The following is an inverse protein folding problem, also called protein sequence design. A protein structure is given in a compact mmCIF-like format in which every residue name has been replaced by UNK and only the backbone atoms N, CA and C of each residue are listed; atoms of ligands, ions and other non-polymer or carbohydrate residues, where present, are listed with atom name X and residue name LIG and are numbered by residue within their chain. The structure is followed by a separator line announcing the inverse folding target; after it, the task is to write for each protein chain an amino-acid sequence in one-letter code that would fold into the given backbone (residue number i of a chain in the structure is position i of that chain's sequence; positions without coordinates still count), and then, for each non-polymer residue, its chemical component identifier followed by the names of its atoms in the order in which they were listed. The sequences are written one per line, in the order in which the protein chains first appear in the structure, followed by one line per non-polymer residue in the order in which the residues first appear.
data_IF_273830917505
#
_entry.id   IF_273830917505
#
_cell.length_a   1.000
_cell.length_b   1.000
_cell.length_c   1.000
_cell.angle_alpha   90.00
_cell.angle_beta   90.00
_cell.angle_gamma   90.00
#
_symmetry.space_group_name_H-M   'P 1'
#
loop_
_entity.id
_entity.type
_entity.pdbx_description
1 polymer ?
#
# COMPACT_ATOMS: atom_id res chain seq x y z
N UNK A 1 -33.03 -33.04 5.53
CA UNK A 1 -33.62 -33.06 6.74
C UNK A 1 -32.26 -33.62 7.95
N UNK A 2 -31.88 -34.63 7.23
CA UNK A 2 -30.49 -35.52 8.06
C UNK A 2 -28.84 -34.21 8.22
N UNK A 3 -28.56 -33.18 7.61
CA UNK A 3 -27.57 -32.41 7.85
C UNK A 3 -27.49 -31.19 8.75
N UNK A 4 -28.91 -31.24 9.08
CA UNK A 4 -28.95 -30.15 10.15
C UNK A 4 -29.11 -30.59 11.71
N UNK A 5 -29.11 -32.22 11.92
CA UNK A 5 -29.05 -32.81 12.61
C UNK A 5 -27.21 -33.20 13.30
N UNK A 6 -26.35 -33.04 12.07
CA UNK A 6 -25.08 -33.85 12.30
C UNK A 6 -24.34 -32.62 12.90
N UNK A 7 -24.78 -31.64 12.44
CA UNK A 7 -23.62 -30.38 12.45
C UNK A 7 -24.15 -29.89 14.34
N UNK A 8 -25.70 -29.99 14.75
CA UNK A 8 -25.31 -29.72 16.20
C UNK A 8 -24.48 -30.31 17.04
N UNK A 9 -24.56 -31.64 16.40
CA UNK A 9 -24.19 -32.85 17.21
C UNK A 9 -22.43 -32.83 17.36
N UNK A 10 -21.36 -32.26 16.70
CA UNK A 10 -20.28 -32.27 16.26
C UNK A 10 -20.01 -30.49 17.04
N UNK A 11 -20.97 -29.97 17.39
CA UNK A 11 -20.89 -27.94 18.03
C UNK A 11 -20.94 -28.59 19.46
N UNK A 12 -22.00 -29.64 19.95
CA UNK A 12 -22.44 -29.89 21.41
C UNK A 12 -21.12 -30.94 21.70
N UNK A 13 -20.44 -31.78 20.65
CA UNK A 13 -18.93 -32.38 21.09
C UNK A 13 -17.74 -31.30 21.33
N UNK A 14 -17.96 -30.73 20.84
CA UNK A 14 -16.55 -28.99 20.60
C UNK A 14 -16.71 -28.65 22.34
N UNK A 15 -18.36 -28.47 22.62
CA UNK A 15 -18.84 -27.52 23.66
C UNK A 15 -18.15 -28.51 25.00
N UNK A 16 -18.73 -29.62 25.05
CA UNK A 16 -17.76 -30.75 25.74
C UNK A 16 -16.34 -31.11 25.80
N UNK A 17 -15.46 -30.80 24.76
CA UNK A 17 -14.54 -31.02 25.35
C UNK A 17 -13.86 -29.79 25.57
N UNK A 18 -14.25 -28.05 25.11
CA UNK A 18 -13.74 -27.09 25.73
C UNK A 18 -13.98 -27.00 27.07
N UNK A 19 -15.28 -27.70 27.73
CA UNK A 19 -15.54 -27.75 29.02
C UNK A 19 -14.62 -29.03 29.76
N UNK A 20 -14.28 -30.13 29.12
CA UNK A 20 -13.33 -30.66 29.76
C UNK A 20 -12.10 -30.63 29.90
N UNK A 21 -11.77 -29.15 29.31
CA UNK A 21 -10.41 -29.12 29.43
C UNK A 21 -10.19 -27.83 30.45
N UNK A 22 -11.12 -26.86 30.48
CA UNK A 22 -11.46 -26.07 31.46
C UNK A 22 -11.59 -26.85 32.58
N UNK A 23 -12.29 -27.85 33.05
CA UNK A 23 -12.47 -28.43 33.71
C UNK A 23 -10.83 -29.46 34.56
N UNK A 24 -10.12 -29.81 33.78
CA UNK A 24 -8.79 -30.22 34.15
C UNK A 24 -8.01 -29.26 34.42
N UNK A 25 -8.08 -27.85 33.87
CA UNK A 25 -7.21 -26.84 33.79
C UNK A 25 -7.64 -26.24 35.70
N UNK A 26 -8.40 -25.92 35.90
CA UNK A 26 -8.82 -26.29 37.50
C UNK A 26 -8.50 -27.05 38.39
N UNK A 27 -8.73 -28.12 38.36
CA UNK A 27 -8.32 -29.57 38.81
C UNK A 27 -6.58 -29.65 38.95
N UNK A 28 -5.81 -29.07 38.44
CA UNK A 28 -4.77 -28.93 38.53
C UNK A 28 -3.84 -27.51 38.87
N UNK A 29 -4.95 -26.92 39.43
CA UNK A 29 -4.41 -25.51 40.26
C UNK A 29 -3.57 -24.54 39.27
N UNK A 30 -3.92 -24.61 38.00
CA UNK A 30 -3.54 -23.60 37.02
C UNK A 30 -4.45 -22.52 37.20
N UNK A 31 -4.28 -21.57 37.51
CA UNK A 31 -4.96 -20.06 38.02
C UNK A 31 -4.58 -19.79 36.96
N UNK A 32 -5.50 -19.79 35.41
CA UNK A 32 -5.42 -18.35 34.51
C UNK A 32 -6.00 -16.91 35.27
N UNK A 33 -5.06 -16.69 35.90
CA UNK A 33 -5.01 -15.35 36.65
C UNK A 33 -4.96 -14.25 35.35
N UNK A 34 -5.24 -14.34 34.39
CA UNK A 34 -5.75 -13.55 33.60
C UNK A 34 -6.20 -13.86 32.26
N UNK A 35 -7.12 -14.24 31.85
CA UNK A 35 -7.28 -14.61 30.52
C UNK A 35 -7.21 -13.74 29.33
N UNK A 36 -7.09 -12.31 29.55
CA UNK A 36 -6.90 -11.11 28.64
C UNK A 36 -5.59 -10.95 28.66
N UNK A 37 -4.64 -11.42 29.30
CA UNK A 37 -3.48 -11.21 29.18
C UNK A 37 -2.51 -12.19 28.03
N UNK A 38 -3.64 -13.37 28.59
CA UNK A 38 -3.08 -14.64 27.55
C UNK A 38 -3.70 -14.25 26.03
N UNK A 39 -4.97 -14.15 25.90
CA UNK A 39 -5.65 -13.51 24.74
C UNK A 39 -4.50 -12.31 23.64
N UNK A 40 -4.19 -11.54 25.14
CA UNK A 40 -2.79 -10.50 24.83
C UNK A 40 -1.92 -11.20 23.82
N UNK A 41 -0.85 -12.28 24.96
CA UNK A 41 0.14 -12.48 24.43
C UNK A 41 0.33 -13.95 23.36
N UNK A 42 -1.07 -14.06 23.02
CA UNK A 42 -1.79 -15.41 21.93
C UNK A 42 -1.74 -14.34 20.43
N UNK A 43 -2.28 -12.85 20.77
CA UNK A 43 -2.85 -12.15 19.32
C UNK A 43 -1.23 -11.30 19.40
N UNK A 44 -0.45 -11.42 20.20
CA UNK A 44 0.80 -10.41 20.32
C UNK A 44 1.81 -11.73 19.18
N UNK A 45 1.74 -13.11 19.59
CA UNK A 45 2.43 -13.89 18.78
C UNK A 45 1.93 -14.27 17.31
N UNK A 46 0.47 -13.92 17.13
CA UNK A 46 -0.09 -13.26 15.82
C UNK A 46 0.23 -12.32 15.11
N UNK A 47 0.66 -11.34 15.81
CA UNK A 47 0.97 -10.00 15.43
C UNK A 47 2.53 -9.91 14.76
N UNK A 48 2.71 -10.62 15.54
CA UNK A 48 4.36 -10.49 15.37
C UNK A 48 4.44 -11.33 13.55
N UNK A 49 3.10 -12.00 13.65
CA UNK A 49 2.95 -12.54 11.88
C UNK A 49 2.00 -11.53 11.27
N UNK A 50 1.09 -10.64 11.92
CA UNK A 50 0.54 -9.86 10.69
C UNK A 50 1.52 -8.97 10.44
N UNK A 51 1.31 -9.23 9.06
CA UNK A 51 1.92 -8.82 8.19
C UNK A 51 3.40 -7.92 8.14
N UNK A 52 4.29 -9.07 7.53
CA UNK A 52 5.47 -8.76 7.02
C UNK A 52 4.96 -8.06 5.43
N UNK A 53 5.58 -6.90 5.53
CA UNK A 53 5.63 -5.81 4.38
C UNK A 53 6.31 -7.08 3.23
N UNK A 54 7.19 -7.78 3.68
CA UNK A 54 7.81 -8.92 2.79
C UNK A 54 6.94 -10.24 2.85
N UNK A 55 5.70 -10.16 3.18
CA UNK A 55 4.76 -11.58 3.04
C UNK A 55 4.47 -11.74 1.55
N UNK A 56 4.52 -13.12 1.25
CA UNK A 56 4.12 -13.44 0.31
C UNK A 56 3.04 -13.78 -0.58
N UNK A 57 1.71 -13.45 1.06
CA UNK A 57 0.61 -12.92 0.42
C UNK A 57 0.33 -11.28 0.89
N UNK A 58 -0.36 -11.24 -0.23
CA UNK A 58 -1.06 -9.89 -1.00
C UNK A 58 -2.10 -10.31 -0.48
N UNK A 59 -3.36 -8.43 -0.53
CA UNK A 59 -4.31 -8.45 -0.69
C UNK A 59 -4.69 -7.48 -2.70
N UNK A 60 -5.49 -8.84 -2.72
CA UNK A 60 -5.98 -8.43 -4.25
C UNK A 60 -7.55 -8.03 -3.75
N UNK A 61 -7.62 -7.23 -5.08
CA UNK A 61 -9.42 -6.69 -4.85
C UNK A 61 -10.04 -6.76 -6.63
N UNK A 62 -10.55 -7.57 -6.47
CA UNK A 62 -11.81 -7.81 -7.83
C UNK A 62 -13.22 -7.49 -7.65
N UNK A 63 -13.63 -6.64 -8.22
CA UNK A 63 -15.05 -6.46 -8.34
C UNK A 63 -15.86 -5.74 -6.82
N UNK A 64 -15.32 -5.59 -6.03
CA UNK A 64 -15.28 -5.30 -4.67
C UNK A 64 -15.07 -6.32 -3.30
N UNK A 65 -15.08 -7.45 -4.06
CA UNK A 65 -14.38 -8.78 -3.47
C UNK A 65 -12.77 -8.44 -2.98
N UNK A 66 -12.68 -8.40 -1.51
CA UNK A 66 -11.24 -8.10 -1.44
C UNK A 66 -11.42 -9.71 -0.60
N UNK A 67 -9.85 -10.02 -1.10
CA UNK A 67 -9.14 -11.43 -1.02
C UNK A 67 -7.57 -11.27 -0.51
N UNK A 68 -7.15 -12.46 -0.24
CA UNK A 68 -5.45 -12.98 0.04
C UNK A 68 -5.08 -13.37 -0.48
N UNK A 69 -4.08 -13.45 -1.58
CA UNK A 69 -3.79 -14.72 -2.22
C UNK A 69 -1.76 -14.80 -1.73
N UNK A 70 -1.41 -16.15 -1.87
CA UNK A 70 -0.18 -16.31 -1.82
C UNK A 70 0.17 -16.08 -3.43
N UNK A 71 1.12 -15.01 -3.66
CA UNK A 71 2.07 -15.47 -4.70
C UNK A 71 3.16 -16.61 -5.12
N UNK A 72 3.50 -17.68 -4.17
CA UNK A 72 3.93 -18.21 -4.64
C UNK A 72 2.98 -20.06 -5.29
N UNK A 73 2.12 -19.80 -4.39
CA UNK A 73 1.07 -20.47 -4.93
C UNK A 73 -0.47 -20.57 -5.59
N UNK A 74 -0.53 -19.39 -5.73
CA UNK A 74 -1.85 -18.81 -5.59
C UNK A 74 -3.38 -18.97 -5.10
N UNK A 75 -2.67 -20.02 -3.79
CA UNK A 75 -4.05 -20.19 -2.90
C UNK A 75 -4.42 -19.06 -2.39
N UNK A 76 -5.58 -18.46 -2.46
CA UNK A 76 -6.63 -17.69 -1.78
C UNK A 76 -7.49 -17.59 -0.94
N UNK A 77 -7.23 -16.98 0.14
CA UNK A 77 -8.38 -16.77 1.33
C UNK A 77 -8.80 -15.52 1.58
N UNK A 78 -9.94 -15.74 2.74
CA UNK A 78 -10.62 -14.24 2.58
C UNK A 78 -9.88 -13.49 3.46
N UNK A 79 -9.48 -12.33 3.03
CA UNK A 79 -9.10 -11.08 3.48
C UNK A 79 -9.30 -11.10 5.16
N UNK A 80 -8.74 -10.80 6.17
CA UNK A 80 -9.26 -10.08 7.47
C UNK A 80 -10.03 -8.92 7.19
N UNK A 81 -10.99 -8.55 8.47
CA UNK A 81 -11.52 -7.07 8.45
C UNK A 81 -10.86 -5.99 8.97
N UNK A 82 -9.42 -5.82 8.41
CA UNK A 82 -8.50 -4.92 8.85
C UNK A 82 -7.34 -4.97 7.82
N UNK A 83 -7.62 -6.20 7.09
CA UNK A 83 -6.52 -6.24 5.61
C UNK A 83 -7.66 -5.52 4.75
N UNK A 84 -8.84 -5.73 4.99
CA UNK A 84 -10.20 -4.72 3.99
C UNK A 84 -10.29 -3.61 4.35
N UNK A 85 -9.68 -2.98 5.19
CA UNK A 85 -9.34 -1.73 5.68
C UNK A 85 -10.74 -1.08 6.23
N UNK A 86 -11.91 -2.56 6.45
CA UNK A 86 -12.90 -2.15 7.18
C UNK A 86 -12.88 -1.88 8.56
N UNK A 87 -12.98 -0.58 9.36
CA UNK A 87 -12.39 -0.07 10.62
C UNK A 87 -14.14 0.13 11.62
N UNK A 88 -15.16 -0.62 10.98
CA UNK A 88 -16.31 -0.64 10.98
C UNK A 88 -16.57 -1.34 12.91
N UNK A 89 -17.22 -0.68 13.80
CA UNK A 89 -17.59 -1.03 14.90
C UNK A 89 -16.50 -0.93 16.10
N UNK A 90 -15.01 -0.25 15.67
CA UNK A 90 -13.85 0.50 16.02
C UNK A 90 -14.52 1.37 17.02
N UNK A 91 -13.94 0.96 18.76
CA UNK A 91 -14.20 2.12 19.62
C UNK A 91 -13.92 2.90 19.31
N UNK A 92 -14.53 4.63 19.45
CA UNK A 92 -14.18 5.92 19.29
C UNK A 92 -14.12 6.17 17.84
N UNK A 93 -14.43 5.35 16.62
CA UNK A 93 -14.70 5.61 15.58
C UNK A 93 -16.27 5.98 15.60
N UNK A 94 -16.93 7.59 14.78
CA UNK A 94 -18.18 7.65 14.22
C UNK A 94 -18.64 6.01 13.47
N UNK A 95 -20.01 5.84 13.73
CA UNK A 95 -20.34 5.10 12.96
C UNK A 95 -20.60 5.62 11.20
N UNK A 96 -20.12 3.95 10.99
CA UNK A 96 -20.19 4.37 9.12
C UNK A 96 -21.75 4.07 8.43
N UNK A 97 -22.02 4.88 7.40
CA UNK A 97 -23.29 4.79 6.80
C UNK A 97 -23.65 5.97 6.78
N UNK A 98 -25.20 5.76 6.42
CA UNK A 98 -26.11 6.94 6.86
C UNK A 98 -26.53 7.15 7.93
N UNK A 99 -26.30 8.43 8.67
CA UNK A 99 -26.76 8.62 10.11
C UNK A 99 -27.80 9.96 9.70
N UNK A 100 -29.35 9.85 9.79
CA UNK A 100 -29.85 11.04 9.48
C UNK A 100 -29.60 11.69 7.76
N UNK A 101 -29.39 13.11 8.07
CA UNK A 101 -28.93 13.85 7.13
C UNK A 101 -26.99 14.04 6.79
N UNK A 102 -26.65 12.38 7.07
CA UNK A 102 -25.13 13.51 6.96
C UNK A 102 -24.77 11.39 6.12
N UNK A 103 -23.93 11.69 5.63
CA UNK A 103 -23.31 9.98 5.52
C UNK A 103 -21.89 9.87 5.80
N UNK A 104 -21.65 9.02 6.80
CA UNK A 104 -20.21 9.24 6.80
C UNK A 104 -19.10 7.95 6.00
N UNK A 105 -18.26 8.17 5.32
CA UNK A 105 -17.45 7.05 5.08
C UNK A 105 -15.94 7.21 5.60
N UNK A 106 -15.12 5.65 5.40
CA UNK A 106 -13.78 5.51 5.25
C UNK A 106 -13.18 6.48 3.53
N UNK A 107 -12.64 7.44 3.66
CA UNK A 107 -11.90 8.03 2.39
C UNK A 107 -10.12 7.16 2.33
N UNK A 108 -9.90 7.33 3.35
CA UNK A 108 -8.28 6.46 3.64
C UNK A 108 -7.91 5.91 5.05
N UNK A 109 -7.11 4.87 4.89
CA UNK A 109 -6.54 4.40 5.68
C UNK A 109 -5.31 4.21 5.22
N UNK A 110 -4.37 4.52 6.02
CA UNK A 110 -2.80 4.60 6.50
C UNK A 110 -1.80 3.46 7.32
N UNK A 111 -1.72 2.54 7.25
CA UNK A 111 -1.29 1.76 7.91
C UNK A 111 0.27 2.10 8.67
N UNK A 112 0.41 2.08 10.18
CA UNK A 112 1.70 2.37 10.31
C UNK A 112 2.86 1.34 10.08
N UNK A 113 3.87 1.50 10.06
CA UNK A 113 5.39 0.35 9.36
C UNK A 113 4.89 -1.21 10.23
N UNK A 114 5.07 -1.00 11.14
CA UNK A 114 4.60 -2.37 11.89
C UNK A 114 3.29 -2.49 11.67
N UNK A 115 1.94 -2.56 11.25
CA UNK A 115 1.03 -2.58 11.20
C UNK A 115 0.07 -2.78 12.53
N UNK A 116 0.92 -2.20 13.35
CA UNK A 116 -0.08 -2.00 14.89
C UNK A 116 -0.84 -0.66 15.03
N UNK A 117 -0.41 -0.39 14.39
CA UNK A 117 -1.80 1.35 13.98
C UNK A 117 -2.08 1.29 12.84
N UNK A 118 -3.54 2.19 12.79
CA UNK A 118 -3.57 2.94 11.47
C UNK A 118 -4.02 4.02 11.47
N UNK A 119 -3.81 5.05 10.76
CA UNK A 119 -4.24 6.30 10.80
C UNK A 119 -5.68 5.99 9.78
N UNK A 120 -6.62 6.31 10.43
CA UNK A 120 -8.43 6.32 9.36
C UNK A 120 -8.70 7.95 9.24
N UNK A 121 -9.02 8.35 8.13
CA UNK A 121 -9.86 9.31 7.35
C UNK A 121 -10.88 8.99 7.54
N UNK A 122 -12.10 9.79 8.27
CA UNK A 122 -13.20 9.56 7.62
C UNK A 122 -14.08 10.85 7.70
N UNK A 123 -14.28 10.91 5.76
CA UNK A 123 -15.37 12.00 5.86
C UNK A 123 -16.61 12.17 5.97
N UNK A 124 -17.66 13.44 6.49
CA UNK A 124 -19.04 13.45 6.51
C UNK A 124 -19.82 14.19 5.29
N UNK A 125 -20.67 13.71 4.34
CA UNK A 125 -20.85 14.44 3.09
C UNK A 125 -22.27 14.90 4.23
N UNK A 126 -23.04 15.84 3.43
CA UNK A 126 -24.67 16.33 3.86
C UNK A 126 -25.30 15.35 2.42
N UNK A 127 -26.62 15.01 2.95
CA UNK A 127 -27.12 14.03 2.52
C UNK A 127 -27.72 14.67 1.67
N UNK A 128 -27.99 13.79 0.37
CA UNK A 128 -28.85 14.68 -0.97
C UNK A 128 -30.26 14.65 -1.15
N UNK A 129 -31.07 14.68 -1.79
CA UNK A 129 -32.31 14.28 -2.10
C UNK A 129 -31.83 12.85 -2.95
N UNK A 130 -32.74 11.79 -2.04
CA UNK A 130 -32.50 10.66 -2.53
C UNK A 130 -31.33 9.54 -2.34
N UNK A 131 -30.91 10.09 -0.95
CA UNK A 131 -29.77 9.34 -0.66
C UNK A 131 -28.61 9.38 -1.96
N UNK A 132 -28.64 9.91 -2.67
CA UNK A 132 -27.49 10.88 -3.54
C UNK A 132 -26.77 11.06 -2.50
N UNK A 133 -25.25 11.32 -2.54
CA UNK A 133 -24.02 12.14 -2.03
C UNK A 133 -23.31 12.65 -2.49
N UNK A 134 -23.46 14.06 -2.67
CA UNK A 134 -22.67 15.22 -3.52
C UNK A 134 -20.83 15.31 -2.68
N UNK A 135 -20.19 14.70 -3.65
CA UNK A 135 -18.81 14.28 -3.46
C UNK A 135 -18.10 16.25 -2.66
N UNK A 136 -18.82 16.99 -3.15
CA UNK A 136 -18.33 18.38 -3.11
C UNK A 136 -19.08 19.16 -1.84
N UNK A 137 -20.05 18.30 -1.43
CA UNK A 137 -20.70 19.13 -0.12
C UNK A 137 -20.15 17.93 1.14
N UNK A 138 -18.54 18.12 0.85
CA UNK A 138 -17.72 17.81 2.54
C UNK A 138 -18.21 19.14 3.27
N UNK A 139 -18.76 18.27 4.82
CA UNK A 139 -18.76 18.59 6.19
C UNK A 139 -17.52 18.84 7.00
N UNK A 140 -16.98 17.40 7.24
CA UNK A 140 -16.45 17.53 8.06
C UNK A 140 -15.33 16.18 7.44
N UNK A 141 -14.21 16.67 7.81
CA UNK A 141 -13.00 15.67 7.54
C UNK A 141 -12.25 15.50 8.87
N UNK A 142 -12.55 14.08 9.32
CA UNK A 142 -11.90 13.80 10.95
C UNK A 142 -10.98 12.43 11.03
N UNK A 143 -9.97 13.32 11.33
CA UNK A 143 -8.39 11.92 10.79
C UNK A 143 -9.02 11.07 12.70
N UNK A 144 -8.71 10.20 12.47
CA UNK A 144 -8.10 9.40 14.12
C UNK A 144 -7.57 8.51 13.45
N UNK A 145 -6.59 7.96 14.81
CA UNK A 145 -5.13 7.16 14.92
C UNK A 145 -5.81 5.93 15.42
N UNK A 146 -5.96 5.23 15.42
CA UNK A 146 -6.72 3.72 15.63
C UNK A 146 -5.41 2.32 16.27
N UNK A 147 -5.52 1.86 17.02
CA UNK A 147 -5.00 0.68 17.33
C UNK A 147 -5.67 -0.55 17.64
N UNK A 148 -4.79 -1.36 16.41
CA UNK A 148 -5.57 -2.26 15.46
C UNK A 148 -6.15 -3.50 16.64
N UNK A 149 -5.24 -3.38 17.54
CA UNK A 149 -5.50 -4.82 18.65
C UNK A 149 -6.52 -4.46 19.52
N UNK A 150 -6.83 -3.10 19.97
CA UNK A 150 -6.96 -2.85 20.87
C UNK A 150 -8.56 -2.44 20.60
N UNK A 151 -8.83 -1.88 18.92
CA UNK A 151 -10.05 -1.95 18.48
C UNK A 151 -10.10 -0.83 18.97
N UNK A 152 -9.06 0.58 19.28
CA UNK A 152 -10.06 1.55 19.84
C UNK A 152 -8.83 2.95 18.79
N UNK A 153 -9.87 3.81 18.75
CA UNK A 153 -9.08 5.12 17.88
C UNK A 153 -9.36 6.42 18.88
N UNK A 154 -8.47 7.46 18.50
CA UNK A 154 -8.63 8.88 19.14
C UNK A 154 -8.37 9.51 17.92
N UNK A 155 -9.22 10.87 17.89
CA UNK A 155 -9.10 11.76 16.88
C UNK A 155 -7.81 12.63 17.13
N UNK A 156 -7.19 12.76 15.58
CA UNK A 156 -6.07 13.38 15.67
C UNK A 156 -5.56 14.31 14.60
N UNK A 157 -5.04 15.28 14.37
CA UNK A 157 -4.08 15.81 13.54
C UNK A 157 -3.33 16.02 12.71
N UNK A 158 -2.85 14.39 12.87
CA UNK A 158 -1.79 13.95 11.83
C UNK A 158 -1.56 14.50 10.55
N UNK A 159 -2.82 14.68 9.98
CA UNK A 159 -3.02 15.20 8.33
C UNK A 159 -2.79 16.62 8.60
N UNK A 160 -3.15 17.37 9.22
CA UNK A 160 -3.02 19.29 9.42
C UNK A 160 -2.26 19.62 8.28
N UNK A 161 -2.52 20.47 7.81
CA UNK A 161 -1.18 21.22 7.05
C UNK A 161 -0.34 22.55 8.21
N UNK A 162 -0.69 22.21 9.71
CA UNK A 162 -0.31 23.29 10.59
C UNK A 162 1.52 22.72 10.71
N UNK A 163 1.67 21.43 10.09
CA UNK A 163 3.64 21.75 10.47
C UNK A 163 4.56 22.63 9.53
N UNK A 164 5.51 23.06 10.45
CA UNK A 164 6.66 23.87 10.14
C UNK A 164 7.35 23.51 8.96
N UNK A 165 7.50 24.03 7.67
CA UNK A 165 7.84 23.44 6.40
C UNK A 165 7.36 23.20 5.27
N UNK A 166 5.93 22.89 5.86
CA UNK A 166 4.99 22.30 4.83
C UNK A 166 4.77 23.57 3.89
N UNK A 167 4.55 23.40 2.57
CA UNK A 167 4.02 24.69 2.01
C UNK A 167 2.59 24.49 1.92
N UNK A 168 2.23 25.86 2.39
CA UNK A 168 0.53 25.77 2.66
C UNK A 168 0.14 26.18 1.56
N UNK A 169 0.57 27.13 0.38
CA UNK A 169 0.43 26.93 -0.77
C UNK A 169 -0.32 26.07 -1.48
N UNK A 170 0.50 24.81 -1.79
CA UNK A 170 0.06 23.70 -2.30
C UNK A 170 -1.54 22.48 -2.14
N UNK A 171 -1.92 22.32 -3.18
CA UNK A 171 -3.44 21.77 -2.75
C UNK A 171 -3.76 20.70 -1.85
N UNK A 172 -2.87 19.88 -1.97
CA UNK A 172 -3.19 18.25 -1.80
C UNK A 172 -1.65 17.60 -1.16
N UNK A 173 -1.52 16.78 0.14
CA UNK A 173 -0.20 16.40 0.57
C UNK A 173 -0.82 14.80 0.37
N UNK A 174 -0.25 13.70 -0.36
CA UNK A 174 -1.42 12.16 -0.46
C UNK A 174 0.32 12.01 0.30
N UNK A 175 -0.54 11.46 1.53
CA UNK A 175 0.05 10.79 2.45
C UNK A 175 0.60 8.97 1.95
N UNK A 176 1.25 8.46 2.45
CA UNK A 176 1.79 7.33 1.59
C UNK A 176 2.32 6.10 2.89
N UNK A 177 3.18 6.72 3.34
CA UNK A 177 4.02 5.94 4.67
C UNK A 177 3.75 6.62 6.19
N UNK A 178 3.66 5.75 6.89
CA UNK A 178 3.91 6.29 8.35
C UNK A 178 4.61 5.04 9.31
N UNK A 179 5.40 5.65 10.15
CA UNK A 179 6.16 4.86 10.77
C UNK A 179 5.83 5.65 12.31
N UNK A 180 4.92 5.19 12.84
CA UNK A 180 4.52 5.37 14.30
C UNK A 180 5.74 5.30 15.74
N UNK A 181 6.64 4.55 15.48
CA UNK A 181 8.09 4.43 16.24
C UNK A 181 8.77 5.39 16.28
N UNK A 182 9.16 5.69 15.22
CA UNK A 182 9.75 6.95 14.87
C UNK A 182 9.41 8.16 14.44
N UNK A 183 7.71 7.98 14.63
CA UNK A 183 6.95 9.56 14.60
C UNK A 183 7.08 10.18 13.03
N UNK A 184 7.74 9.50 12.29
CA UNK A 184 7.37 9.90 11.12
C UNK A 184 6.50 9.57 10.06
N UNK A 185 5.55 10.66 9.54
CA UNK A 185 4.86 10.17 8.21
C UNK A 185 5.60 10.91 7.10
N UNK A 186 5.25 10.59 5.88
CA UNK A 186 5.34 10.60 4.40
C UNK A 186 4.18 11.33 3.58
N UNK A 187 4.94 12.28 2.86
CA UNK A 187 3.72 12.33 1.87
C UNK A 187 4.36 13.12 0.84
N UNK A 188 3.38 12.87 -0.39
CA UNK A 188 3.88 13.48 -1.62
C UNK A 188 3.07 14.87 -1.79
N UNK A 189 3.61 15.87 -2.31
CA UNK A 189 3.28 16.84 -3.14
C UNK A 189 2.88 16.43 -4.96
N UNK A 190 1.35 16.87 -5.14
CA UNK A 190 1.27 16.83 -6.43
C UNK A 190 0.77 18.35 -6.94
N UNK A 191 1.42 18.17 -8.03
CA UNK A 191 1.50 19.56 -8.75
C UNK A 191 0.43 19.45 -9.22
N UNK A 192 -0.58 20.93 -10.09
CA UNK A 192 -1.39 20.93 -10.84
C UNK A 192 -1.51 20.03 -12.34
N UNK A 193 -0.49 19.49 -12.37
CA UNK A 193 -0.35 18.95 -13.83
C UNK A 193 -0.49 17.30 -13.17
N UNK A 194 -0.93 16.76 -11.88
CA UNK A 194 -1.13 15.95 -11.45
C UNK A 194 0.13 14.89 -11.41
N UNK A 195 1.47 15.57 -11.46
CA UNK A 195 2.94 14.72 -11.13
C UNK A 195 3.22 15.12 -9.31
N UNK A 196 3.46 13.84 -8.48
CA UNK A 196 4.34 14.16 -7.46
C UNK A 196 5.74 14.59 -7.93
N UNK A 197 5.99 16.24 -6.99
CA UNK A 197 7.44 16.55 -7.40
C UNK A 197 7.95 16.70 -6.16
N UNK A 198 7.59 16.36 -4.98
CA UNK A 198 7.90 16.57 -3.78
C UNK A 198 8.02 15.96 -2.89
N UNK A 199 8.55 14.67 -2.02
CA UNK A 199 8.51 14.46 -0.92
C UNK A 199 8.80 14.93 0.51
N UNK A 200 7.83 14.95 0.97
CA UNK A 200 8.14 15.64 3.06
C UNK A 200 8.24 14.10 3.56
N UNK A 201 9.12 14.54 4.66
CA UNK A 201 8.74 13.68 5.99
C UNK A 201 8.76 15.00 7.00
N UNK A 202 7.44 14.34 8.08
CA UNK A 202 6.93 14.88 8.78
C UNK A 202 7.01 14.23 10.21
N UNK A 203 7.77 14.94 11.38
CA UNK A 203 7.84 14.38 12.47
C UNK A 203 6.06 14.76 13.16
N UNK A 204 5.38 14.25 13.40
CA UNK A 204 4.36 13.87 14.17
C UNK A 204 4.09 14.64 15.50
N UNK A 205 5.17 14.76 15.89
CA UNK A 205 5.01 15.35 17.45
C UNK A 205 5.80 16.60 17.45
N UNK A 206 6.71 16.34 16.48
CA UNK A 206 7.56 17.76 16.69
C UNK A 206 6.70 19.28 15.46
N UNK A 207 6.03 18.44 14.73
CA UNK A 207 5.18 19.32 13.90
C UNK A 207 6.15 19.89 13.31
N UNK A 208 7.36 19.17 12.60
CA UNK A 208 8.18 19.95 11.72
C UNK A 208 8.05 19.16 10.14
N UNK A 209 8.52 19.23 8.91
CA UNK A 209 8.60 18.77 8.08
C UNK A 209 9.83 18.73 7.15
N UNK A 210 10.83 18.09 6.74
CA UNK A 210 11.79 18.33 5.47
C UNK A 210 10.93 17.83 3.94
N UNK A 211 11.62 18.48 3.41
CA UNK A 211 11.65 17.98 2.00
C UNK A 211 12.37 17.89 0.95
N UNK A 212 12.31 16.78 0.26
CA UNK A 212 13.17 16.48 -1.35
C UNK A 212 12.42 16.86 -2.16
N UNK A 213 13.45 16.80 -3.81
CA UNK A 213 12.44 17.27 -5.26
C UNK A 213 11.67 18.55 -4.95
N UNK A 214 12.38 19.61 -6.01
CA UNK A 214 11.67 20.91 -6.22
C UNK A 214 11.89 21.28 -7.88
N UNK A 215 10.58 21.54 -8.19
CA UNK A 215 11.26 21.63 -9.47
C UNK A 215 11.70 23.03 -9.64
N UNK A 216 13.05 23.18 -10.82
CA UNK A 216 13.76 24.24 -11.20
C UNK A 216 13.90 24.24 -12.52
N UNK A 217 14.30 25.10 -13.29
CA UNK A 217 14.21 25.96 -14.52
C UNK A 217 14.83 24.60 -15.22
N UNK A 218 16.36 24.16 -14.69
CA UNK A 218 16.39 23.05 -15.49
C UNK A 218 16.30 21.42 -15.20
N UNK A 219 16.07 21.28 -14.01
CA UNK A 219 15.63 19.66 -14.03
C UNK A 219 14.30 20.13 -12.86
N UNK A 220 13.61 18.43 -12.82
CA UNK A 220 12.11 18.47 -11.98
C UNK A 220 12.30 17.13 -11.19
N UNK A 221 11.82 17.33 -10.18
CA UNK A 221 12.05 15.93 -9.40
C UNK A 221 10.89 14.96 -9.98
N UNK A 222 10.64 13.99 -9.43
CA UNK A 222 9.96 13.02 -9.70
C UNK A 222 9.96 11.85 -8.75
N UNK A 223 8.96 11.65 -7.89
CA UNK A 223 8.64 11.14 -6.90
C UNK A 223 7.45 9.55 -6.79
N UNK A 224 8.01 8.57 -7.54
CA UNK A 224 6.89 7.66 -7.88
C UNK A 224 6.57 7.03 -6.41
N UNK A 225 5.91 6.39 -7.18
CA UNK A 225 5.36 5.27 -5.98
C UNK A 225 5.67 4.24 -5.63
N UNK A 226 6.14 3.92 -4.19
CA UNK A 226 6.77 3.02 -3.69
C UNK A 226 7.89 3.89 -3.16
N UNK A 227 8.18 5.41 -3.70
CA UNK A 227 9.51 5.50 -3.20
C UNK A 227 10.52 5.64 -1.34
N UNK A 228 9.40 5.37 -0.71
CA UNK A 228 10.25 5.23 0.33
C UNK A 228 10.08 3.80 0.76
N UNK A 229 11.24 3.23 1.54
CA UNK A 229 11.90 2.01 1.45
C UNK A 229 11.05 1.80 2.89
N UNK A 230 10.30 0.03 2.66
CA UNK A 230 9.63 -0.73 3.85
C UNK A 230 10.03 -0.09 5.24
N UNK A 231 11.65 -0.63 5.38
CA UNK A 231 11.95 0.26 6.63
C UNK A 231 12.06 1.63 7.07
N UNK A 232 11.26 2.53 6.13
CA UNK A 232 11.25 4.03 6.16
C UNK A 232 12.20 4.51 6.05
N UNK A 233 14.01 3.61 6.00
CA UNK A 233 15.22 4.31 6.70
C UNK A 233 15.96 5.19 5.58
N UNK A 234 15.25 4.57 3.80
CA UNK A 234 15.63 5.17 2.84
C UNK A 234 14.60 5.67 1.34
N UNK A 235 14.72 6.61 0.92
CA UNK A 235 14.10 7.26 0.02
C UNK A 235 14.70 7.20 -1.42
N UNK A 236 13.80 6.85 -2.96
CA UNK A 236 14.13 6.96 -3.74
C UNK A 236 13.45 8.40 -4.74
N UNK A 237 14.32 9.29 -4.70
CA UNK A 237 13.80 10.00 -5.86
C UNK A 237 14.59 10.29 -7.13
N UNK A 238 13.50 10.52 -8.41
CA UNK A 238 14.04 10.65 -9.58
C UNK A 238 14.06 12.04 -9.86
N UNK A 239 15.50 12.28 -10.30
CA UNK A 239 16.17 13.60 -11.11
C UNK A 239 15.82 13.41 -12.85
N UNK A 240 15.54 14.06 -13.53
CA UNK A 240 15.25 14.39 -14.48
C UNK A 240 15.79 15.63 -15.09
N UNK A 241 16.69 15.64 -15.68
CA UNK A 241 17.22 17.13 -16.75
C UNK A 241 17.06 17.36 -18.08
N UNK A 242 16.37 18.84 -18.36
CA UNK A 242 16.47 19.31 -19.59
C UNK A 242 17.55 19.20 -20.59
N UNK A 243 18.41 19.75 -20.01
CA UNK A 243 19.66 20.06 -21.14
C UNK A 243 20.75 19.55 -20.96
N UNK A 244 20.97 18.20 -20.07
CA UNK A 244 21.97 17.42 -19.69
C UNK A 244 22.06 16.12 -20.39
N UNK A 245 24.03 15.76 -20.43
CA UNK A 245 24.10 14.01 -21.04
C UNK A 245 23.56 13.68 -20.17
N UNK A 246 23.52 13.35 -18.88
CA UNK A 246 23.11 12.39 -17.89
C UNK A 246 21.34 13.30 -17.71
N UNK A 247 20.18 12.79 -18.31
CA UNK A 247 19.13 12.92 -18.70
C UNK A 247 18.47 12.73 -17.64
N UNK A 248 18.65 11.66 -16.53
CA UNK A 248 17.66 11.17 -15.57
C UNK A 248 18.45 10.33 -14.85
N UNK A 249 18.68 10.57 -13.48
CA UNK A 249 19.26 10.10 -11.94
C UNK A 249 18.33 9.62 -10.94
N UNK A 250 18.72 8.11 -10.55
CA UNK A 250 17.94 7.77 -9.34
C UNK A 250 18.67 8.25 -8.11
N UNK A 251 18.14 9.23 -7.16
CA UNK A 251 18.55 9.89 -5.75
C UNK A 251 18.19 8.74 -5.20
N UNK A 252 19.17 8.33 -4.43
CA UNK A 252 18.99 7.73 -2.86
C UNK A 252 19.46 8.63 -1.98
N UNK A 253 18.08 8.96 -1.09
CA UNK A 253 18.31 9.84 0.29
C UNK A 253 18.37 9.05 1.79
N UNK A 254 18.72 9.06 2.35
CA UNK A 254 18.49 9.07 3.88
C UNK A 254 17.13 9.48 4.60
N UNK A 255 16.44 8.64 4.60
CA UNK A 255 14.81 9.29 5.54
C UNK A 255 15.74 10.40 6.25
N UNK A 256 16.15 10.03 7.18
CA UNK A 256 17.24 11.04 8.30
C UNK A 256 17.01 12.46 8.17
N UNK A 257 17.86 12.74 6.54
CA UNK A 257 18.44 13.68 6.34
C UNK A 257 18.06 14.11 4.41
N UNK A 258 17.37 15.13 4.25
CA UNK A 258 17.16 15.21 2.84
C UNK A 258 17.67 16.33 2.14
N UNK A 259 18.92 16.84 2.90
CA UNK A 259 19.92 17.70 2.32
C UNK A 259 21.10 17.32 1.17
N UNK A 260 21.74 15.94 1.26
CA UNK A 260 22.21 15.45 0.08
C UNK A 260 21.58 14.19 0.06
N UNK A 261 21.62 13.48 -1.41
CA UNK A 261 21.80 11.64 -1.49
C UNK A 261 22.69 11.80 -1.52
N UNK A 262 22.72 10.26 -0.45
CA UNK A 262 23.67 9.39 -0.20
C UNK A 262 24.38 8.67 -1.53
N UNK A 263 23.22 7.96 -2.16
CA UNK A 263 23.90 7.96 -3.42
C UNK A 263 23.13 8.70 -5.17
N UNK A 264 23.72 8.12 -5.68
CA UNK A 264 23.05 8.79 -7.15
C UNK A 264 23.59 8.01 -8.70
N UNK A 265 22.42 7.22 -9.19
CA UNK A 265 22.51 6.18 -10.28
C UNK A 265 22.18 6.87 -11.34
N UNK A 266 23.05 6.72 -12.64
CA UNK A 266 22.67 7.35 -13.90
C UNK A 266 21.56 6.20 -14.73
N UNK A 267 19.97 6.83 -15.13
CA UNK A 267 19.30 5.96 -15.27
C UNK A 267 19.10 6.41 -16.85
N UNK A 268 19.91 7.32 -17.32
CA UNK A 268 19.57 7.97 -18.89
C UNK A 268 19.21 6.80 -20.08
N UNK A 269 20.14 5.85 -19.92
CA UNK A 269 20.35 4.87 -20.73
C UNK A 269 19.00 4.16 -21.07
N UNK A 270 18.22 4.15 -19.59
CA UNK A 270 16.60 3.44 -19.95
C UNK A 270 15.24 4.66 -20.51
N UNK A 271 15.55 5.51 -19.97
CA UNK A 271 14.74 7.16 -20.72
C UNK A 271 15.23 7.22 -22.05
N UNK A 272 14.18 6.34 -22.90
CA UNK A 272 13.97 7.30 -24.33
C UNK A 272 13.50 8.38 -24.34
N UNK A 273 14.16 9.51 -24.86
CA UNK A 273 13.73 10.75 -25.20
C UNK A 273 13.05 11.09 -26.49
N UNK A 274 13.22 10.07 -27.61
CA UNK A 274 13.04 9.93 -29.30
C UNK A 274 11.54 10.15 -29.17
N UNK A 275 10.37 9.67 -27.85
CA UNK A 275 9.27 9.85 -28.29
C UNK A 275 8.70 11.61 -27.16
N UNK A 276 8.10 12.19 -27.99
CA UNK A 276 7.34 13.02 -27.19
C UNK A 276 6.99 13.53 -26.03
N UNK A 277 7.12 12.45 -24.99
CA UNK A 277 7.34 11.94 -23.81
C UNK A 277 8.56 11.61 -23.28
N UNK A 278 8.70 11.70 -21.81
CA UNK A 278 9.85 11.22 -21.24
C UNK A 278 8.87 9.57 -20.45
N UNK A 279 9.63 8.13 -20.95
CA UNK A 279 9.33 6.92 -20.34
C UNK A 279 9.08 7.32 -18.49
N UNK A 280 7.90 7.44 -18.14
CA UNK A 280 7.43 7.82 -16.52
C UNK A 280 8.22 6.59 -15.98
N UNK A 281 9.01 6.68 -14.80
CA UNK A 281 9.20 5.62 -13.91
C UNK A 281 7.85 5.84 -12.77
N UNK A 282 7.03 5.12 -13.01
CA UNK A 282 5.54 5.12 -12.45
C UNK A 282 5.77 4.39 -10.76
N UNK A 283 6.52 3.54 -10.56
CA UNK A 283 6.67 2.24 -9.61
C UNK A 283 8.12 1.94 -9.24
N UNK A 284 8.41 1.63 -7.52
CA UNK A 284 9.31 1.46 -7.17
C UNK A 284 9.00 0.22 -6.02
N UNK A 285 9.62 -1.05 -6.23
CA UNK A 285 9.23 -2.06 -5.49
C UNK A 285 10.66 -2.46 -4.79
N UNK A 286 10.52 -2.51 -3.07
CA UNK A 286 12.27 -2.37 -2.47
C UNK A 286 12.05 -4.13 -1.99
N UNK A 287 13.26 -4.52 -2.22
CA UNK A 287 13.82 -6.22 -1.55
C UNK A 287 13.55 -5.79 -0.29
N UNK A 288 13.50 -6.94 0.88
CA UNK A 288 13.45 -6.57 2.41
C UNK A 288 15.04 -5.82 2.94
N UNK A 289 15.68 -5.83 2.50
CA UNK A 289 17.06 -5.28 3.09
C UNK A 289 17.48 -4.23 1.71
N UNK A 290 16.66 -3.38 1.04
CA UNK A 290 16.97 -2.78 0.73
C UNK A 290 17.99 -2.91 -0.90
N UNK A 291 18.46 -4.54 -1.22
CA UNK A 291 20.02 -4.41 -1.95
C UNK A 291 19.81 -4.18 -3.45
N UNK A 292 18.61 -4.86 -3.86
CA UNK A 292 17.94 -4.84 -4.93
C UNK A 292 16.08 -3.91 -5.22
N UNK A 293 16.19 -3.31 -6.14
CA UNK A 293 14.92 -2.49 -6.32
C UNK A 293 15.10 -2.76 -7.66
N UNK A 294 12.99 -3.53 -7.75
CA UNK A 294 11.94 -3.48 -9.31
C UNK A 294 11.64 -1.99 -9.17
N UNK A 295 12.04 -2.01 -10.91
CA UNK A 295 11.18 -0.31 -11.38
C UNK A 295 10.41 -0.22 -12.59
N UNK A 296 9.36 0.05 -12.09
CA UNK A 296 7.81 -0.24 -13.22
C UNK A 296 8.19 1.30 -14.27
N UNK A 297 8.06 1.00 -15.64
CA UNK A 297 8.53 1.92 -16.26
C UNK A 297 7.60 1.61 -17.76
N UNK A 298 6.85 2.33 -18.36
CA UNK A 298 5.97 2.49 -19.37
C UNK A 298 6.25 1.21 -20.47
N UNK A 299 7.67 1.19 -20.57
CA UNK A 299 8.23 0.23 -21.24
C UNK A 299 8.81 -1.34 -20.92
N UNK A 300 8.55 -1.72 -19.59
CA UNK A 300 9.02 -2.57 -18.86
C UNK A 300 9.33 -2.67 -17.36
N UNK A 301 9.88 -4.03 -16.61
CA UNK A 301 10.58 -3.92 -15.34
C UNK A 301 11.81 -4.31 -15.76
N UNK A 302 12.23 -3.24 -14.71
CA UNK A 302 13.98 -3.43 -14.20
C UNK A 302 14.02 -3.78 -12.73
N UNK A 303 15.69 -4.22 -12.76
CA UNK A 303 16.11 -4.56 -11.70
C UNK A 303 17.25 -4.16 -11.41
N UNK A 304 17.28 -2.98 -10.50
CA UNK A 304 18.60 -2.76 -9.94
C UNK A 304 19.51 -3.08 -8.69
N UNK A 305 20.63 -3.55 -9.34
CA UNK A 305 21.49 -3.61 -7.80
C UNK A 305 21.69 -2.96 -7.21
N UNK A 306 21.80 -1.95 -6.14
CA UNK A 306 22.24 -1.09 -5.63
C UNK A 306 23.56 -1.05 -5.49
N UNK A 307 24.16 -2.17 -5.32
CA UNK A 307 25.49 -2.63 -4.71
C UNK A 307 26.90 -2.02 -5.62
N UNK A 308 26.08 -3.19 -6.88
CA UNK A 308 26.79 -3.10 -8.29
C UNK A 308 26.75 -2.04 -9.23
N UNK A 309 25.32 -1.18 -8.49
CA UNK A 309 24.90 0.19 -9.36
C UNK A 309 24.91 -0.19 -10.96
N UNK A 310 24.05 -1.77 -11.30
CA UNK A 310 23.83 -2.19 -12.42
C UNK A 310 22.34 -2.53 -12.74
N UNK A 311 21.94 -2.20 -13.67
CA UNK A 311 20.70 -2.36 -14.00
C UNK A 311 20.10 -3.21 -14.79
N UNK A 312 19.11 -4.53 -14.77
CA UNK A 312 19.09 -5.33 -16.16
C UNK A 312 17.11 -5.03 -16.30
N UNK A 313 17.50 -5.55 -17.59
CA UNK A 313 15.49 -5.36 -17.88
C UNK A 313 15.49 -6.85 -17.70
N UNK A 314 14.60 -7.10 -17.30
CA UNK A 314 13.69 -8.47 -16.67
C UNK A 314 12.28 -8.80 -17.07
N UNK A 315 11.46 -7.72 -17.50
CA UNK A 315 10.63 -7.72 -18.70
C UNK A 315 10.31 -6.87 -19.81
N UNK A 316 10.08 -7.15 -20.78
CA UNK A 316 9.60 -5.82 -21.78
C UNK A 316 8.06 -6.04 -21.98
N UNK A 317 7.19 -5.17 -21.76
CA UNK A 317 5.91 -4.65 -22.35
C UNK A 317 5.95 -5.28 -23.72
N UNK A 318 5.05 -6.21 -24.18
CA UNK A 318 4.32 -6.22 -25.46
C UNK A 318 4.00 -4.94 -26.13
N UNK A 319 5.16 -4.57 -27.14
CA UNK A 319 4.55 -3.13 -27.79
C UNK A 319 3.56 -3.07 -28.80
N UNK A 320 2.39 -2.98 -28.36
CA UNK A 320 1.65 -2.49 -29.50
C UNK A 320 1.29 -1.15 -29.25
N UNK A 321 1.26 -0.71 -30.70
CA UNK A 321 1.34 0.87 -31.09
C UNK A 321 0.41 1.82 -30.02
N UNK A 322 -0.42 1.65 -29.39
CA UNK A 322 -1.98 1.80 -29.16
C UNK A 322 -2.37 1.83 -27.66
N UNK A 323 -0.87 0.97 -26.65
CA UNK A 323 -1.44 0.71 -25.71
C UNK A 323 -0.48 1.76 -24.16
N UNK A 324 -1.00 2.45 -23.26
CA UNK A 324 -0.32 2.69 -22.43
C UNK A 324 -0.41 1.83 -21.47
N UNK A 325 0.63 1.43 -21.21
CA UNK A 325 0.78 0.73 -19.95
C UNK A 325 1.58 1.43 -18.51
N UNK A 326 0.56 1.80 -17.36
CA UNK A 326 0.98 1.74 -16.19
C UNK A 326 1.34 1.20 -15.10
N UNK A 327 2.32 1.36 -14.13
CA UNK A 327 2.46 1.43 -13.06
C UNK A 327 2.51 1.29 -11.96
N UNK A 328 1.67 1.03 -11.15
CA UNK A 328 1.97 1.79 -9.45
C UNK A 328 2.38 1.05 -8.88
N UNK A 329 3.27 1.48 -7.65
CA UNK A 329 3.63 0.38 -6.69
C UNK A 329 2.73 -0.70 -6.17
N UNK A 330 1.62 -0.28 -5.93
CA UNK A 330 0.53 -1.22 -5.48
C UNK A 330 0.51 -2.30 -6.64
N UNK A 331 0.70 -2.42 -7.99
CA UNK A 331 0.88 -3.02 -8.97
C UNK A 331 2.21 -3.73 -9.12
N UNK A 332 2.96 -3.81 -8.24
CA UNK A 332 4.87 -3.57 -8.35
C UNK A 332 5.04 -4.55 -7.16
N UNK A 333 5.31 -5.80 -7.31
CA UNK A 333 5.36 -6.61 -5.79
C UNK A 333 7.18 -7.15 -6.11
N UNK A 334 8.25 -7.10 -5.35
CA UNK A 334 9.75 -7.64 -5.01
C UNK A 334 9.40 -8.59 -3.86
N UNK A 335 9.57 -10.05 -4.20
CA UNK A 335 9.59 -11.14 -2.73
C UNK A 335 10.59 -10.94 -2.21
N UNK A 336 10.64 -10.55 -0.62
CA UNK A 336 11.39 -10.52 0.40
C UNK A 336 13.12 -11.43 -0.12
N UNK A 337 12.86 -12.13 -0.53
CA UNK A 337 14.14 -13.24 -1.05
C UNK A 337 14.78 -12.75 -2.16
N UNK A 338 14.05 -12.03 -2.83
CA UNK A 338 14.67 -11.75 -4.34
C UNK A 338 14.12 -12.41 -5.52
N UNK A 339 13.69 -13.92 -4.82
CA UNK A 339 13.47 -14.64 -6.28
C UNK A 339 12.50 -14.79 -6.83
N UNK A 340 11.80 -13.97 -6.82
CA UNK A 340 10.80 -13.43 -7.69
C UNK A 340 10.15 -11.95 -7.90
N UNK A 341 9.65 -11.43 -9.38
CA UNK A 341 8.75 -10.45 -9.17
C UNK A 341 7.09 -10.19 -9.54
N UNK A 342 6.37 -9.96 -8.75
CA UNK A 342 4.77 -10.03 -9.08
C UNK A 342 4.26 -8.91 -10.17
N UNK A 343 3.35 -8.93 -10.61
CA UNK A 343 2.72 -7.36 -11.65
C UNK A 343 1.55 -7.65 -11.78
N UNK A 344 0.65 -6.54 -11.93
CA UNK A 344 -0.56 -6.70 -12.68
C UNK A 344 -0.72 -6.53 -13.89
N UNK A 345 -0.54 -7.32 -14.91
CA UNK A 345 -0.23 -6.86 -16.63
C UNK A 345 -2.02 -6.68 -16.96
N UNK A 346 -2.64 -5.87 -17.93
CA UNK A 346 -3.80 -5.74 -18.55
C UNK A 346 -3.55 -6.66 -19.98
N UNK A 347 -3.89 -7.46 -20.09
CA UNK A 347 -3.71 -8.09 -21.21
C UNK A 347 -5.43 -8.37 -21.54
N UNK A 348 -5.63 -7.82 -22.94
CA UNK A 348 -6.21 -7.88 -23.96
C UNK A 348 -8.10 -7.57 -23.74
N UNK A 349 -8.20 -6.87 -24.31
CA UNK A 349 -9.72 -6.19 -24.70
C UNK A 349 -10.68 -7.14 -25.12
N UNK A 350 -11.81 -7.40 -24.19
CA UNK A 350 -12.97 -7.91 -24.83
C UNK A 350 -13.67 -6.92 -25.51
N UNK A 351 -13.86 -7.37 -27.05
CA UNK A 351 -14.72 -6.06 -27.82
C UNK A 351 -16.31 -7.37 -27.34
N UNK A 352 -16.86 -6.76 -26.76
CA UNK A 352 -18.36 -7.55 -26.28
C UNK A 352 -18.91 -6.15 -27.11
N UNK A 353 -20.34 -6.61 -28.26
CA UNK A 353 -20.98 -5.59 -28.94
C UNK A 353 -21.93 -4.88 -28.48
N UNK A 354 -21.77 -4.35 -26.89
CA UNK A 354 -22.70 -3.67 -26.44
C UNK A 354 -21.71 -2.74 -25.11
N UNK A 355 -21.23 -1.91 -25.56
CA UNK A 355 -21.05 -0.47 -24.66
C UNK A 355 -19.99 -1.02 -23.91
N UNK A 356 -19.64 -1.54 -23.22
CA UNK A 356 -18.83 -1.36 -21.81
C UNK A 356 -17.63 -2.20 -22.25
N UNK A 357 -16.15 -1.45 -22.20
CA UNK A 357 -15.02 -2.01 -22.25
C UNK A 357 -14.52 -2.64 -20.99
N UNK A 358 -14.62 -3.78 -20.96
CA UNK A 358 -13.88 -5.25 -19.91
C UNK A 358 -12.50 -5.46 -19.98
N UNK A 359 -12.03 -4.73 -18.52
CA UNK A 359 -10.40 -5.54 -19.02
C UNK A 359 -10.33 -6.71 -18.10
N UNK A 360 -9.55 -7.62 -18.35
CA UNK A 360 -9.01 -8.44 -17.76
C UNK A 360 -7.54 -8.29 -17.18
N UNK A 361 -7.52 -8.22 -15.82
CA UNK A 361 -5.96 -7.85 -15.63
C UNK A 361 -5.69 -8.93 -14.87
N UNK A 362 -4.46 -9.40 -15.31
CA UNK A 362 -3.75 -10.91 -14.59
C UNK A 362 -2.37 -10.68 -13.71
N UNK A 363 -2.55 -10.84 -13.01
CA UNK A 363 -1.62 -10.89 -11.73
C UNK A 363 -0.55 -12.24 -12.29
N UNK A 364 0.75 -11.36 -12.73
CA UNK A 364 1.93 -12.52 -13.65
C UNK A 364 2.88 -12.81 -12.20
N UNK A 365 3.78 -13.58 -12.42
CA UNK A 365 5.10 -13.56 -11.76
C UNK A 365 6.49 -13.68 -12.69
N UNK A 366 7.52 -13.22 -12.66
CA UNK A 366 8.50 -13.46 -13.53
C UNK A 366 9.96 -13.89 -12.25
N UNK A 367 10.08 -14.94 -12.55
CA UNK A 367 10.84 -16.32 -11.73
C UNK A 367 12.45 -15.87 -11.91
N UNK A 368 12.55 -15.00 -11.00
CA UNK A 368 14.16 -14.05 -11.20
C UNK A 368 15.42 -15.32 -11.48
N UNK A 369 15.24 -16.63 -11.22
CA UNK A 369 16.85 -17.84 -11.58
C UNK A 369 15.99 -18.09 -12.84
N UNK A 370 15.32 -18.30 -13.51
CA UNK A 370 14.82 -19.03 -14.53
C UNK A 370 14.30 -17.90 -15.44
N UNK A 371 13.96 -16.97 -15.61
CA UNK A 371 13.41 -15.86 -15.92
C UNK A 371 11.68 -16.05 -17.07
N UNK A 372 11.33 -17.19 -16.06
CA UNK A 372 10.12 -17.83 -16.69
C UNK A 372 8.78 -16.44 -16.12
N UNK A 373 8.01 -16.11 -16.79
CA UNK A 373 6.90 -15.66 -16.40
C UNK A 373 5.31 -16.58 -16.37
N UNK A 374 4.66 -16.48 -15.45
CA UNK A 374 3.44 -17.19 -15.38
C UNK A 374 2.30 -16.29 -14.77
N UNK A 375 1.28 -16.42 -15.21
CA UNK A 375 0.16 -16.13 -14.50
C UNK A 375 -0.46 -16.94 -13.38
N UNK A 376 -0.50 -15.93 -12.12
CA UNK A 376 -1.00 -16.80 -10.91
C UNK A 376 -2.75 -16.61 -11.00
N UNK A 377 -3.32 -15.81 -11.40
CA UNK A 377 -4.73 -15.16 -11.37
C UNK A 377 -4.97 -14.13 -12.48
N UNK A 378 -6.40 -14.44 -12.52
CA UNK A 378 -7.04 -13.30 -13.63
C UNK A 378 -8.48 -13.27 -13.42
N UNK A 379 -8.56 -12.01 -13.29
CA UNK A 379 -10.07 -11.38 -13.33
C UNK A 379 -10.35 -10.12 -13.72
N UNK A 380 -11.58 -10.06 -13.96
CA UNK A 380 -11.66 -8.32 -13.31
C UNK A 380 -11.59 -7.29 -12.80
N UNK A 381 -10.99 -6.35 -13.66
CA UNK A 381 -10.66 -5.08 -12.40
C UNK A 381 -9.73 -5.29 -11.29
N UNK A 382 -8.87 -6.23 -11.55
CA UNK A 382 -8.19 -7.23 -10.53
C UNK A 382 -7.01 -5.92 -10.20
N UNK A 383 -6.69 -5.30 -8.96
CA UNK A 383 -5.96 -4.50 -8.75
C UNK A 383 -4.93 -5.31 -7.32
N UNK A 384 -3.91 -4.95 -6.77
CA UNK A 384 -3.26 -5.23 -5.55
C UNK A 384 -2.93 -4.09 -4.60
N UNK A 385 -3.48 -4.42 -3.34
CA UNK A 385 -3.13 -3.46 -2.03
C UNK A 385 -2.23 -3.96 -1.17
N UNK A 386 -1.02 -3.08 -0.74
CA UNK A 386 -0.41 -3.22 0.07
C UNK A 386 -0.17 -3.02 1.35
#
# INVERSE_FOLDING_TARGET
MQKKTKKKLVLLGLLLMIGALFFWLIKKGIRINNPEAIMKEIFISKSENMHDPFSEEIIIVEEGNIQKINLTTGEKKTADQVEQRDFNGFLGLPSLGFLKNEYLEISEVLFSKNKTMAIVRVVTYEKGMEEFVDPDAVKKDDVYICEIFERKCSKSDIFSQKYDGLDISQKEIHWTNWDSESKNIFGNFVDQIGENTSLYRCNTDEKKCNKVGERDENSYYEVPTGAVSPTTEKVIVIKKNKNSEIKAELLLFSSSDFSNPVEKINISSLINNERDGFEKISSIAWSKIGKNVAIGMDGGIFMLDMEKKSLSLIYAVPMDEESNYFWNSDELYLSPDESFVSFIDSDDWIEDDEEDMEFINNLKKINLDTEEISTIYSAKGLTMQF
#
